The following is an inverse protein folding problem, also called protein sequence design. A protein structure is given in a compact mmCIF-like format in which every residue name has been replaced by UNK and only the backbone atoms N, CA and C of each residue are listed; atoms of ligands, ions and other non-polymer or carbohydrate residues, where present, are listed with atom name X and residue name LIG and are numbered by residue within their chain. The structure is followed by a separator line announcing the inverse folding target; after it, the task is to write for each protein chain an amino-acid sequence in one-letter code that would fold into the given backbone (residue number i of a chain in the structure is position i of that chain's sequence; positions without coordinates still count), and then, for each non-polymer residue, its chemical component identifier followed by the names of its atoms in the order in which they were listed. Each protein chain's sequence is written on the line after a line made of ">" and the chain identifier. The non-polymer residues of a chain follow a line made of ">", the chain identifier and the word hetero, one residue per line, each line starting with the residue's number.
data_IF_604337714578
#
_entry.id   IF_604337714578
#
_cell.length_a   1.000
_cell.length_b   1.000
_cell.length_c   1.000
_cell.angle_alpha   90.00
_cell.angle_beta   90.00
_cell.angle_gamma   90.00
#
_symmetry.space_group_name_H-M   'P 1'
#
loop_
_entity.id
_entity.type
_entity.pdbx_description
1 polymer ?
#
# COMPACT_ATOMS: atom_id res chain seq x y z
N UNK A 1 -11.50 0.77 -1.82
CA UNK A 1 -11.75 2.26 -1.05
C UNK A 1 -10.52 2.97 -0.68
N UNK A 2 -10.45 3.88 0.16
CA UNK A 2 -9.10 4.49 0.81
C UNK A 2 -9.09 3.18 2.13
N UNK A 3 -7.46 3.02 2.26
CA UNK A 3 -7.38 2.21 3.10
C UNK A 3 -5.70 2.79 3.72
N UNK A 4 -5.65 2.38 5.23
CA UNK A 4 -4.59 2.67 5.69
C UNK A 4 -4.22 1.36 6.03
N UNK A 5 -2.80 0.65 6.14
CA UNK A 5 -2.36 0.02 6.74
C UNK A 5 -0.66 0.43 6.69
N UNK A 6 0.78 -0.51 7.09
CA UNK A 6 1.67 -0.02 7.32
C UNK A 6 3.04 -0.62 6.45
N UNK A 7 4.10 -0.69 6.71
CA UNK A 7 5.23 -1.19 6.56
C UNK A 7 5.70 -2.65 6.71
N UNK A 8 4.96 -3.04 7.97
CA UNK A 8 5.12 -4.23 8.63
C UNK A 8 3.99 -5.10 7.43
N UNK A 9 2.82 -4.88 7.09
CA UNK A 9 1.84 -5.60 6.46
C UNK A 9 2.57 -6.09 5.20
N UNK A 10 2.06 -7.27 5.38
CA UNK A 10 2.56 -7.72 3.51
C UNK A 10 2.26 -6.66 2.32
N UNK A 11 1.04 -6.75 2.35
CA UNK A 11 0.04 -5.48 1.37
C UNK A 11 0.65 -4.21 1.20
N UNK A 12 1.31 -3.83 2.58
CA UNK A 12 1.60 -2.22 2.93
C UNK A 12 3.23 -2.27 2.15
N UNK A 13 4.13 -3.51 2.63
CA UNK A 13 5.28 -3.68 1.99
C UNK A 13 5.31 -4.11 0.32
N UNK A 14 4.40 -4.22 0.39
CA UNK A 14 4.01 -5.01 -1.63
C UNK A 14 3.97 -3.23 -2.70
N UNK A 15 2.91 -2.67 -1.42
CA UNK A 15 2.81 -1.09 -2.55
C UNK A 15 4.01 -0.05 -2.41
N UNK A 16 4.55 -0.39 -1.33
CA UNK A 16 5.72 0.40 -0.59
C UNK A 16 6.76 1.15 -2.05
N UNK A 17 6.79 -0.09 -2.51
CA UNK A 17 7.82 0.72 -4.03
C UNK A 17 7.23 1.26 -5.40
N UNK A 18 5.70 1.51 -5.28
CA UNK A 18 4.44 1.78 -6.08
C UNK A 18 4.32 3.23 -5.16
N UNK A 19 4.24 3.72 -4.26
CA UNK A 19 3.50 4.54 -3.20
C UNK A 19 4.61 5.68 -4.03
N UNK A 20 4.48 6.74 -4.49
CA UNK A 20 5.08 7.64 -5.07
C UNK A 20 4.10 8.79 -4.18
N UNK A 21 4.78 9.72 -3.18
CA UNK A 21 4.40 11.12 -3.01
C UNK A 21 2.87 11.50 -3.51
N UNK A 22 1.75 11.40 -3.00
CA UNK A 22 1.01 12.49 -3.48
C UNK A 22 -0.07 12.49 -2.65
N UNK A 23 -0.84 13.78 -2.68
CA UNK A 23 -1.39 14.42 -2.18
C UNK A 23 -3.08 13.36 -1.82
N UNK A 24 -3.21 12.47 -3.00
CA UNK A 24 -4.30 11.58 -2.94
C UNK A 24 -3.85 10.04 -3.42
N UNK A 25 -3.08 9.32 -2.38
CA UNK A 25 -2.36 8.58 -2.43
C UNK A 25 -3.34 7.35 -2.83
N UNK A 26 -4.36 7.60 -2.27
CA UNK A 26 -5.43 6.08 -2.16
C UNK A 26 -5.09 4.65 -0.94
N UNK A 27 -4.30 4.78 -1.04
CA UNK A 27 -3.70 3.76 0.28
C UNK A 27 -2.56 4.39 0.71
N UNK A 28 -2.80 4.50 2.35
CA UNK A 28 -2.14 5.36 3.17
C UNK A 28 -0.94 4.29 3.78
N UNK A 29 0.29 3.98 3.72
CA UNK A 29 1.08 3.59 4.56
C UNK A 29 1.85 4.00 5.33
N UNK A 30 1.23 3.81 6.71
CA UNK A 30 2.21 4.10 7.69
C UNK A 30 3.23 3.46 8.37
N UNK A 31 4.36 4.31 8.26
CA UNK A 31 5.85 3.77 8.84
C UNK A 31 6.20 3.10 10.05
N UNK A 32 5.71 1.69 10.09
CA UNK A 32 5.86 1.39 11.69
C UNK A 32 7.17 0.67 12.18
N UNK A 33 7.55 0.08 10.75
CA UNK A 33 9.57 -0.33 10.89
C UNK A 33 10.13 0.48 12.02
N UNK A 34 11.15 0.21 12.33
CA UNK A 34 12.18 1.21 13.60
C UNK A 34 11.32 2.27 14.08
N UNK A 35 10.30 2.81 13.57
CA UNK A 35 9.88 3.92 14.32
C UNK A 35 9.06 3.71 16.19
N UNK A 36 9.04 4.30 16.84
CA UNK A 36 8.31 4.59 18.54
C UNK A 36 6.79 4.66 17.93
N UNK A 37 6.11 4.15 19.24
CA UNK A 37 4.55 4.19 18.95
C UNK A 37 3.97 5.08 19.27
N UNK A 38 4.80 6.31 19.79
CA UNK A 38 4.16 7.92 20.11
C UNK A 38 3.92 8.69 18.07
N UNK A 39 5.13 8.25 17.74
CA UNK A 39 5.08 8.80 16.59
C UNK A 39 4.24 7.86 15.54
N UNK A 40 4.18 6.69 15.72
CA UNK A 40 3.32 5.89 14.42
C UNK A 40 1.99 6.18 14.54
N UNK A 41 1.26 6.53 15.93
CA UNK A 41 0.24 6.94 16.71
C UNK A 41 -0.10 8.40 16.20
N UNK A 42 0.89 9.54 16.00
CA UNK A 42 0.65 10.64 15.47
C UNK A 42 0.60 10.61 14.10
N UNK A 43 1.50 10.19 13.11
CA UNK A 43 1.22 10.03 11.95
C UNK A 43 0.03 9.34 11.57
N UNK A 44 -0.66 8.30 12.41
CA UNK A 44 -1.95 7.63 12.26
C UNK A 44 -3.14 8.69 12.54
N UNK A 45 -2.91 9.16 13.25
CA UNK A 45 -4.07 10.32 13.65
C UNK A 45 -3.34 11.90 12.74
N UNK A 46 -2.58 12.10 12.05
CA UNK A 46 -2.77 12.81 10.90
C UNK A 46 -3.51 12.28 9.65
N UNK A 47 -2.86 11.18 9.50
CA UNK A 47 -3.76 10.43 7.70
C UNK A 47 -5.01 11.08 8.41
N UNK A 48 -5.82 10.06 9.09
CA UNK A 48 -6.92 9.89 9.73
C UNK A 48 -7.73 11.51 9.13
N UNK A 49 -6.74 12.67 9.99
CA UNK A 49 -7.31 14.18 10.02
C UNK A 49 -7.36 14.87 8.93
N UNK A 50 -6.29 14.46 8.27
CA UNK A 50 -6.21 15.13 6.39
C UNK A 50 -7.00 14.37 5.65
N UNK A 51 -7.64 12.73 5.90
CA UNK A 51 -8.56 12.61 4.99
C UNK A 51 -9.97 13.44 5.37
N UNK A 52 -10.30 13.13 6.67
CA UNK A 52 -11.36 13.88 6.84
C UNK A 52 -11.92 15.89 6.49
N UNK A 53 -10.56 16.53 5.99
CA UNK A 53 -10.33 17.47 5.21
C UNK A 53 -11.01 17.45 3.76
N UNK A 54 -10.71 16.45 3.20
CA UNK A 54 -10.86 16.48 1.56
C UNK A 54 -12.20 16.35 1.29
N UNK A 55 -12.25 17.36 -0.01
CA UNK A 55 -13.67 17.57 -0.87
C UNK A 55 -13.92 16.24 -1.09
N UNK A 56 -15.44 16.37 -1.92
CA UNK A 56 -16.23 15.52 -2.60
C UNK A 56 -14.90 15.09 -3.66
N UNK A 57 -14.88 16.15 -4.39
CA UNK A 57 -14.05 15.41 -6.17
C UNK A 57 -12.66 15.09 -5.07
N UNK A 58 -11.82 15.48 -4.17
CA UNK A 58 -10.86 14.73 -3.77
C UNK A 58 -10.99 13.02 -3.65
N UNK A 59 -11.87 13.05 -2.61
CA UNK A 59 -12.64 11.69 -1.95
C UNK A 59 -13.15 10.43 -3.44
N UNK A 60 -13.13 11.16 -4.59
CA UNK A 60 -12.98 10.24 -5.53
C UNK A 60 -11.78 10.38 -6.37
N UNK A 61 -10.68 11.28 -6.34
CA UNK A 61 -9.52 11.06 -6.98
C UNK A 61 -8.76 10.15 -6.12
N UNK A 62 -8.86 10.03 -4.83
CA UNK A 62 -8.29 9.13 -4.09
C UNK A 62 -9.18 8.12 -4.13
N UNK A 63 -10.50 7.72 -4.53
CA UNK A 63 -11.19 6.16 -4.56
C UNK A 63 -9.97 5.31 -5.89
N UNK A 64 -9.97 6.33 -7.04
CA UNK A 64 -9.39 5.75 -8.53
C UNK A 64 -8.11 5.25 -8.28
N UNK A 65 -6.87 6.32 -7.60
CA UNK A 65 -5.71 5.73 -7.11
C UNK A 65 -5.72 4.22 -6.43
N UNK A 66 -6.74 4.55 -5.38
CA UNK A 66 -6.70 3.20 -4.54
C UNK A 66 -7.25 1.97 -5.00
N UNK A 67 -8.14 2.39 -6.27
CA UNK A 67 -8.80 1.00 -7.02
C UNK A 67 -7.46 0.71 -8.05
N UNK A 68 -6.77 1.81 -8.57
CA UNK A 68 -5.38 1.28 -9.59
C UNK A 68 -4.62 0.44 -8.85
N UNK A 69 -4.04 1.15 -7.50
CA UNK A 69 -2.89 0.35 -6.46
C UNK A 69 -3.24 -0.93 -6.27
N UNK A 70 -4.51 -1.17 -5.81
CA UNK A 70 -5.08 -2.59 -5.41
C UNK A 70 -5.43 -3.47 -6.96
N UNK A 71 -5.58 -3.21 -8.13
CA UNK A 71 -5.37 -3.65 -9.34
C UNK A 71 -3.98 -4.40 -9.13
N UNK A 72 -3.03 -4.02 -8.88
CA UNK A 72 -1.62 -4.62 -9.17
C UNK A 72 -1.22 -5.70 -8.11
N UNK A 73 -2.24 -5.96 -7.74
CA UNK A 73 -2.08 -7.04 -6.43
C UNK A 73 -3.31 -8.15 -6.92
N UNK A 74 -2.92 -8.13 -8.21
CA UNK A 74 -3.97 -9.11 -9.24
C UNK A 74 -3.13 -10.56 -9.21
N UNK A 75 -3.21 -11.62 -9.22
CA UNK A 75 -3.27 -12.98 -9.50
C UNK A 75 -2.19 -13.26 -10.69
N UNK A 76 -2.69 -12.28 -11.64
CA UNK A 76 -2.20 -12.25 -13.17
C UNK A 76 -0.16 -11.53 -12.82
N UNK A 77 -0.25 -10.73 -11.77
CA UNK A 77 0.98 -10.42 -11.71
C UNK A 77 1.67 -11.49 -10.57
N UNK A 78 0.67 -12.08 -9.46
CA UNK A 78 1.89 -12.93 -8.88
C UNK A 78 2.04 -14.16 -9.18
N UNK A 79 1.41 -15.01 -9.77
CA UNK A 79 1.73 -16.39 -10.93
C UNK A 79 2.86 -16.03 -11.10
N UNK A 80 3.32 -15.42 -12.21
CA UNK A 80 4.92 -15.36 -12.12
C UNK A 80 5.98 -15.88 -11.33
N UNK A 81 5.61 -15.22 -10.35
CA UNK A 81 6.27 -15.40 -9.46
C UNK A 81 6.47 -17.21 -8.30
N UNK A 82 5.29 -17.83 -8.71
CA UNK A 82 5.36 -19.07 -8.38
C UNK A 82 5.68 -20.12 -9.16
N UNK A 83 5.88 -19.57 -10.67
CA UNK A 83 6.40 -20.24 -12.16
C UNK A 83 7.81 -20.00 -11.92
N UNK A 84 8.27 -18.95 -11.24
CA UNK A 84 9.61 -18.58 -11.49
C UNK A 84 10.04 -19.61 -10.23
N UNK A 85 9.70 -19.62 -9.15
CA UNK A 85 9.91 -20.59 -7.74
C UNK A 85 9.84 -22.19 -7.92
N UNK A 86 9.32 -22.04 -9.37
CA UNK A 86 9.41 -24.00 -9.22
C UNK A 86 10.33 -24.32 -10.06
N UNK A 87 10.61 -23.25 -11.30
CA UNK A 87 11.47 -23.59 -12.10
C UNK A 87 13.10 -23.42 -11.35
N UNK A 88 13.03 -22.59 -10.35
CA UNK A 88 14.31 -22.47 -9.54
C UNK A 88 14.02 -23.84 -8.65
N UNK A 89 13.24 -24.45 -8.33
CA UNK A 89 13.08 -25.75 -7.74
C UNK A 89 13.86 -26.86 -8.72
N UNK A 90 13.58 -27.34 -9.72
CA UNK A 90 13.80 -27.98 -10.91
C UNK A 90 14.97 -27.87 -11.26
N UNK A 91 15.43 -26.98 -11.65
CA UNK A 91 16.95 -26.27 -11.79
C UNK A 91 18.08 -26.90 -10.75
N UNK A 92 17.46 -26.82 -9.49
CA UNK A 92 18.25 -26.75 -8.61
C UNK A 92 18.22 -28.56 -8.17
N UNK A 93 17.59 -29.18 -8.81
CA UNK A 93 17.55 -30.75 -8.65
C UNK A 93 18.17 -31.51 -10.21
#
# INVERSE_FOLDING_TARGET
>A
MASVTTDLAGFGRYICKECKPSKFPGIYVVNRMNRNDGSVVENLKQILLDYTQLTREERIANKYEAKKISSTSDWKNFAENYIRAHNMAVDKH
#
